data_IF_898269176371
#
_entry.id   IF_898269176371
#
_cell.length_a   1.000
_cell.length_b   1.000
_cell.length_c   1.000
_cell.angle_alpha   90.00
_cell.angle_beta   90.00
_cell.angle_gamma   90.00
#
_symmetry.space_group_name_H-M   'P 1'
#
loop_
_entity.id
_entity.type
_entity.pdbx_description
1 polymer ?
#
# COMPACT_ATOMS: atom_id res chain seq x y z
N UNK A 1 -9.25 0.44 17.48
CA UNK A 1 -8.98 1.81 17.05
C UNK A 1 -7.11 1.40 17.47
N UNK A 2 -6.47 1.60 16.26
CA UNK A 2 -4.96 1.19 16.39
C UNK A 2 -4.51 2.62 17.11
N UNK A 3 -3.94 2.15 18.62
CA UNK A 3 -2.69 3.38 18.90
C UNK A 3 -1.89 3.37 18.39
N UNK A 4 -1.55 4.55 17.39
CA UNK A 4 -0.21 4.84 17.20
C UNK A 4 0.31 5.60 17.62
N UNK A 5 1.55 5.78 18.01
CA UNK A 5 2.00 6.70 18.82
C UNK A 5 2.45 7.52 18.04
N UNK A 6 2.35 8.60 17.77
CA UNK A 6 2.62 10.10 17.06
C UNK A 6 4.15 10.22 16.33
N UNK A 7 4.97 9.67 17.06
CA UNK A 7 7.20 9.60 17.00
C UNK A 7 6.81 8.82 15.98
N UNK A 8 6.19 7.59 15.51
CA UNK A 8 6.46 6.85 14.52
C UNK A 8 5.44 6.87 13.39
N UNK A 9 4.06 7.68 13.66
CA UNK A 9 3.79 8.50 12.40
C UNK A 9 4.54 8.68 11.13
N UNK A 10 5.22 9.34 10.80
CA UNK A 10 6.41 9.37 9.69
C UNK A 10 7.01 8.68 9.07
N UNK A 11 7.65 8.10 10.16
CA UNK A 11 8.28 6.63 9.66
C UNK A 11 7.56 5.33 9.17
N UNK A 12 5.75 5.31 9.69
CA UNK A 12 5.70 4.26 8.96
C UNK A 12 4.70 4.66 7.68
N UNK A 13 4.37 6.11 7.61
CA UNK A 13 3.92 6.61 6.42
C UNK A 13 5.03 6.35 5.00
N UNK A 14 6.47 6.55 5.41
CA UNK A 14 7.42 6.88 4.72
C UNK A 14 7.29 5.25 4.28
N UNK A 15 7.30 4.67 5.28
CA UNK A 15 7.46 2.62 4.72
C UNK A 15 6.18 2.41 3.83
N UNK A 16 5.03 2.92 4.03
CA UNK A 16 3.95 3.05 3.07
C UNK A 16 3.92 3.32 2.13
N UNK A 17 4.39 4.09 1.79
CA UNK A 17 5.23 4.86 0.58
C UNK A 17 5.95 4.19 0.05
N UNK A 18 6.88 3.80 0.43
CA UNK A 18 8.29 2.49 -0.49
C UNK A 18 7.50 1.59 -0.53
N UNK A 19 6.74 1.16 0.03
CA UNK A 19 5.86 -0.34 -0.33
C UNK A 19 4.89 -0.04 -1.51
N UNK A 20 4.41 0.93 -1.37
CA UNK A 20 3.33 1.08 -2.64
C UNK A 20 4.04 2.06 -4.24
N UNK A 21 5.45 2.25 -3.65
CA UNK A 21 5.97 2.42 -5.02
C UNK A 21 6.63 0.87 -5.79
N UNK A 22 6.94 0.04 -4.70
CA UNK A 22 7.38 -1.53 -5.29
C UNK A 22 6.29 -2.19 -5.72
N UNK A 23 4.87 -1.63 -5.12
CA UNK A 23 3.86 -2.32 -5.69
C UNK A 23 3.39 -2.12 -6.99
N UNK A 24 3.36 -0.52 -7.36
CA UNK A 24 3.33 0.23 -8.72
C UNK A 24 4.55 -0.37 -9.70
N UNK A 25 5.94 -0.73 -9.29
CA UNK A 25 6.70 -1.33 -10.26
C UNK A 25 5.98 -2.53 -10.80
N UNK A 26 5.68 -3.81 -9.63
CA UNK A 26 4.99 -4.75 -10.23
C UNK A 26 4.04 -5.22 -10.51
N UNK A 27 2.87 -3.89 -10.63
CA UNK A 27 1.98 -3.98 -11.27
C UNK A 27 1.76 -3.91 -13.01
N UNK A 28 2.62 -2.44 -13.16
CA UNK A 28 3.39 -1.58 -14.55
C UNK A 28 3.78 -3.12 -15.36
N UNK A 29 4.85 -4.11 -14.87
CA UNK A 29 4.99 -5.37 -15.42
C UNK A 29 3.98 -6.04 -16.13
N UNK A 30 3.08 -6.27 -15.37
CA UNK A 30 1.37 -7.06 -15.74
C UNK A 30 0.58 -6.09 -16.57
N UNK A 31 0.82 -5.09 -16.77
CA UNK A 31 0.19 -4.03 -17.67
C UNK A 31 -0.20 -4.53 -19.07
N UNK A 32 -1.45 -4.21 -19.26
CA UNK A 32 -2.26 -4.58 -20.39
C UNK A 32 -2.18 -6.13 -20.46
N UNK A 33 -2.03 -7.08 -19.65
CA UNK A 33 -1.68 -8.24 -19.46
C UNK A 33 -2.62 -9.08 -19.12
N UNK A 34 -3.78 -10.11 -18.80
CA UNK A 34 -4.98 -10.24 -18.51
C UNK A 34 -5.06 -10.43 -17.41
N UNK A 35 -5.95 -10.13 -16.65
CA UNK A 35 -6.94 -10.17 -15.00
C UNK A 35 -6.50 -11.23 -14.21
N UNK A 36 -5.47 -12.22 -14.24
CA UNK A 36 -4.89 -13.42 -13.63
C UNK A 36 -5.02 -12.80 -12.28
N UNK A 37 -5.02 -14.06 -11.55
CA UNK A 37 -4.67 -14.34 -9.94
C UNK A 37 -4.02 -13.21 -9.45
N UNK A 38 -2.78 -13.17 -9.82
CA UNK A 38 -1.27 -12.54 -9.39
C UNK A 38 -2.03 -10.74 -9.16
N UNK A 39 -2.64 -10.74 -10.15
CA UNK A 39 -2.97 -9.23 -10.56
C UNK A 39 -3.82 -8.31 -9.34
N UNK A 40 -5.36 -9.53 -9.53
CA UNK A 40 -5.76 -9.34 -8.49
C UNK A 40 -5.31 -9.15 -7.23
N UNK A 41 -4.44 -10.15 -6.63
CA UNK A 41 -4.16 -10.26 -5.54
C UNK A 41 -2.94 -9.03 -5.52
N UNK A 42 -1.97 -8.35 -6.16
CA UNK A 42 -1.29 -6.79 -5.83
C UNK A 42 -2.51 -6.20 -5.87
N UNK A 43 -3.81 -5.85 -6.57
CA UNK A 43 -4.79 -4.79 -6.45
C UNK A 43 -5.10 -4.92 -5.15
N UNK A 44 -5.59 -5.75 -4.11
CA UNK A 44 -6.31 -5.95 -3.34
C UNK A 44 -4.91 -5.31 -1.78
N UNK A 45 -3.41 -5.89 -2.52
CA UNK A 45 -2.25 -5.06 -1.68
C UNK A 45 -2.15 -3.95 -2.16
N UNK A 46 -2.45 -3.22 -2.93
CA UNK A 46 -2.58 -2.25 -3.27
C UNK A 46 -4.06 -1.39 -2.04
N UNK A 47 -5.03 -1.50 -2.12
CA UNK A 47 -5.94 -0.82 -1.35
C UNK A 47 -5.85 -1.09 0.33
N UNK A 48 -5.21 -2.80 0.77
CA UNK A 48 -5.12 -2.60 2.04
C UNK A 48 -3.85 -1.44 2.13
N UNK A 49 -3.32 -1.37 1.33
CA UNK A 49 -1.91 0.08 1.85
C UNK A 49 -2.76 1.11 1.92
N UNK A 50 -3.14 1.87 0.70
CA UNK A 50 -4.03 2.81 0.95
C UNK A 50 -5.06 2.79 2.24
N UNK A 51 -5.62 1.98 2.67
CA UNK A 51 -6.23 2.00 4.00
C UNK A 51 -5.50 2.48 4.98
N UNK A 52 -4.32 1.59 5.35
CA UNK A 52 -3.09 1.51 6.53
C UNK A 52 -2.73 3.26 6.38
N UNK A 53 -2.47 4.05 4.88
CA UNK A 53 -1.97 4.81 4.99
C UNK A 53 -3.22 5.92 5.55
N UNK A 54 -4.62 6.05 5.21
CA UNK A 54 -5.63 6.59 5.85
C UNK A 54 -5.78 6.54 7.08
N UNK A 55 -5.49 5.43 7.82
CA UNK A 55 -5.71 5.31 9.14
C UNK A 55 -4.36 6.23 9.85
N UNK A 56 -3.57 6.06 9.53
CA UNK A 56 -2.00 6.29 9.87
C UNK A 56 -2.86 7.90 9.88
N UNK A 57 -2.78 8.47 8.71
CA UNK A 57 -2.80 9.95 8.44
C UNK A 57 -3.91 10.30 9.17
N UNK A 58 -4.68 9.84 9.65
CA UNK A 58 -5.84 10.30 10.22
C UNK A 58 -5.79 10.46 11.92
N UNK A 59 -4.64 9.46 12.35
CA UNK A 59 -4.50 9.11 13.58
C UNK A 59 -3.32 9.96 14.19
#
# INVERSE_FOLDING_TARGET
MIKIDIKYKNVLLEVLEDKMYKLSLELDELKGGPLDSKRKELDNKQKEIEELQHIISSA
#
